data_IF_824208657076
#
_entry.id   IF_824208657076
#
_cell.length_a   1.000
_cell.length_b   1.000
_cell.length_c   1.000
_cell.angle_alpha   90.00
_cell.angle_beta   90.00
_cell.angle_gamma   90.00
#
_symmetry.space_group_name_H-M   'P 1'
#
loop_
_entity.id
_entity.type
_entity.pdbx_description
1 polymer ?
#
# COMPACT_ATOMS: atom_id res chain seq x y z
N UNK A 1 -2.46 25.11 11.33
CA UNK A 1 -3.38 24.81 10.12
C UNK A 1 -4.83 25.33 10.09
N UNK A 2 -5.30 25.74 11.61
CA UNK A 2 -7.17 26.34 11.92
C UNK A 2 -7.18 27.74 10.99
N UNK A 3 -6.26 28.36 10.03
CA UNK A 3 -6.56 29.61 9.59
C UNK A 3 -6.49 29.46 8.23
N UNK A 4 -6.54 28.27 7.55
CA UNK A 4 -6.42 27.89 6.28
C UNK A 4 -7.92 28.97 5.50
N UNK A 5 -7.90 29.54 4.27
CA UNK A 5 -8.79 29.91 3.11
C UNK A 5 -9.89 28.91 3.22
N UNK A 6 -10.95 29.50 3.57
CA UNK A 6 -12.17 28.39 3.34
C UNK A 6 -12.14 27.55 1.51
N UNK A 7 -11.81 28.52 1.00
CA UNK A 7 -11.26 27.43 -0.11
C UNK A 7 -10.46 26.62 -0.74
N UNK A 8 -9.10 26.93 0.13
CA UNK A 8 -8.29 25.53 0.25
C UNK A 8 -8.85 24.27 1.55
N UNK A 9 -9.76 24.81 2.31
CA UNK A 9 -10.00 23.47 3.00
C UNK A 9 -11.32 23.32 2.22
N UNK A 10 -11.89 23.55 1.10
CA UNK A 10 -12.84 22.87 0.42
C UNK A 10 -12.24 22.05 -0.25
N UNK A 11 -10.82 22.33 -1.04
CA UNK A 11 -9.91 21.80 -1.68
C UNK A 11 -9.56 20.38 -1.37
N UNK A 12 -9.17 20.77 -0.06
CA UNK A 12 -8.64 19.36 0.99
C UNK A 12 -9.49 18.41 1.08
N UNK A 13 -10.83 18.80 1.81
CA UNK A 13 -11.83 18.41 1.98
C UNK A 13 -12.07 16.79 0.20
N UNK A 14 -12.32 17.91 -0.79
CA UNK A 14 -12.17 16.74 -2.05
C UNK A 14 -11.02 15.92 -2.24
N UNK A 15 -10.01 16.24 -2.16
CA UNK A 15 -8.98 15.19 -2.39
C UNK A 15 -8.71 14.66 -1.19
N UNK A 16 -9.29 14.69 0.33
CA UNK A 16 -9.53 13.33 1.40
C UNK A 16 -10.82 12.60 0.82
N UNK A 17 -11.63 12.96 -0.28
CA UNK A 17 -12.66 12.13 0.10
C UNK A 17 -12.05 11.26 -1.14
N UNK A 18 -11.50 11.72 -2.19
CA UNK A 18 -11.00 11.14 -3.11
C UNK A 18 -10.27 10.10 -3.26
N UNK A 19 -9.28 10.55 -2.05
CA UNK A 19 -8.27 9.35 -1.12
C UNK A 19 -9.36 8.36 -0.52
N UNK A 20 -10.12 8.83 0.07
CA UNK A 20 -11.32 8.03 1.36
C UNK A 20 -11.83 6.66 0.09
N UNK A 21 -12.07 7.09 -1.01
CA UNK A 21 -12.41 6.20 -1.85
C UNK A 21 -11.25 5.00 -2.64
N UNK A 22 -10.11 5.56 -2.66
CA UNK A 22 -9.14 4.78 -3.51
C UNK A 22 -8.81 3.81 -1.75
N UNK A 23 -8.78 4.43 -0.54
CA UNK A 23 -8.56 3.53 0.90
C UNK A 23 -10.05 2.41 0.80
N UNK A 24 -10.88 2.89 0.41
CA UNK A 24 -11.75 1.97 0.24
C UNK A 24 -12.14 0.41 -0.49
N UNK A 25 -11.39 0.67 -1.68
CA UNK A 25 -10.76 -0.15 -2.87
C UNK A 25 -9.75 -0.53 -1.81
N UNK A 26 -8.54 -0.49 -1.34
CA UNK A 26 -7.65 -1.22 -0.99
C UNK A 26 -7.93 -1.83 0.43
N UNK A 27 -8.89 -1.55 1.37
CA UNK A 27 -9.56 -2.15 2.47
C UNK A 27 -10.04 -3.25 1.78
N UNK A 28 -11.39 -3.06 1.20
CA UNK A 28 -12.10 -4.41 0.07
C UNK A 28 -11.09 -5.51 -0.12
N UNK A 29 -9.95 -4.80 -0.83
CA UNK A 29 -9.00 -6.37 -1.37
C UNK A 29 -8.38 -6.49 -0.35
N UNK A 30 -7.77 -5.90 0.93
CA UNK A 30 -7.22 -6.45 1.97
C UNK A 30 -7.91 -7.83 2.94
N UNK A 31 -9.38 -7.30 2.76
CA UNK A 31 -10.10 -8.10 3.60
C UNK A 31 -10.30 -9.39 2.90
N UNK A 32 -9.63 -9.83 1.82
CA UNK A 32 -10.05 -10.86 1.07
C UNK A 32 -8.79 -11.92 1.22
N UNK A 33 -8.08 -11.63 1.69
CA UNK A 33 -6.52 -12.36 2.28
C UNK A 33 -6.31 -12.30 3.91
N UNK A 34 -6.26 -13.44 4.36
CA UNK A 34 -6.16 -13.99 5.79
C UNK A 34 -4.30 -12.64 5.89
N UNK A 35 -3.93 -12.27 6.82
CA UNK A 35 -2.74 -11.70 7.37
C UNK A 35 -1.28 -12.70 7.73
N UNK A 36 -1.93 -13.70 8.31
CA UNK A 36 -1.40 -14.37 9.10
C UNK A 36 -0.29 -15.14 7.51
N UNK A 37 1.60 -14.44 7.69
CA UNK A 37 2.53 -15.05 6.83
C UNK A 37 2.38 -14.38 5.92
N UNK A 38 0.96 -13.57 5.52
CA UNK A 38 1.46 -12.19 4.25
C UNK A 38 1.57 -10.69 4.29
N UNK A 39 2.76 -10.78 4.73
CA UNK A 39 3.88 -9.56 4.88
C UNK A 39 3.60 -8.28 3.89
N UNK A 40 2.91 -8.66 2.61
CA UNK A 40 2.35 -7.77 1.69
C UNK A 40 1.50 -7.04 2.05
N UNK A 41 0.05 -8.00 2.65
CA UNK A 41 -1.44 -7.46 3.61
C UNK A 41 -1.03 -6.38 4.38
N UNK A 42 0.36 -7.17 5.29
CA UNK A 42 0.49 -6.40 6.54
C UNK A 42 0.98 -4.50 6.49
N UNK A 43 1.94 -4.90 5.49
CA UNK A 43 2.71 -3.89 5.07
C UNK A 43 1.31 -2.63 4.41
N UNK A 44 0.48 -2.97 3.57
CA UNK A 44 -0.55 -2.19 3.18
C UNK A 44 -1.17 -2.09 4.02
N UNK A 45 -1.78 -2.75 5.08
CA UNK A 45 -2.64 -1.93 6.17
C UNK A 45 -1.15 -0.94 6.76
N UNK A 46 -0.32 -1.26 7.22
CA UNK A 46 0.24 -0.26 8.07
C UNK A 46 0.94 0.80 6.74
N UNK A 47 0.68 1.06 5.75
CA UNK A 47 1.17 2.25 5.05
C UNK A 47 -0.17 2.90 4.77
N UNK A 48 -1.35 2.36 4.50
CA UNK A 48 -3.12 2.78 4.73
C UNK A 48 -2.70 3.64 6.46
N UNK A 49 -2.97 2.87 7.01
CA UNK A 49 -2.61 3.71 8.51
C UNK A 49 -2.30 5.02 8.49
N UNK A 50 -1.13 4.98 8.23
CA UNK A 50 0.16 6.24 7.96
C UNK A 50 -0.22 7.02 7.38
N UNK A 51 -0.88 6.77 5.94
CA UNK A 51 -1.59 7.52 5.11
C UNK A 51 -2.34 8.78 5.64
N UNK A 52 -3.82 7.59 6.50
CA UNK A 52 -4.90 8.10 7.05
C UNK A 52 -4.33 9.36 8.39
N UNK A 53 -3.32 8.79 8.74
CA UNK A 53 -2.87 9.97 9.90
C UNK A 53 -2.39 11.36 8.78
N UNK A 54 -1.66 10.84 7.77
CA UNK A 54 -1.48 12.09 7.29
C UNK A 54 -2.51 12.61 6.58
N UNK A 55 -3.57 12.13 6.35
CA UNK A 55 -4.61 13.33 6.05
C UNK A 55 -5.40 13.81 6.75
N UNK A 56 -5.31 13.31 7.50
CA UNK A 56 -6.25 13.85 9.10
C UNK A 56 -4.86 15.08 9.64
N UNK A 57 -3.68 14.87 9.16
CA UNK A 57 -3.10 16.22 9.74
C UNK A 57 -3.50 17.30 9.04
N UNK A 58 -3.61 17.09 7.20
CA UNK A 58 -3.80 18.52 6.45
C UNK A 58 -5.58 18.71 6.87
N UNK A 59 -6.49 18.00 7.74
CA UNK A 59 -7.46 18.84 8.34
C UNK A 59 -7.05 19.35 9.97
N UNK A 60 -6.29 19.07 10.25
CA UNK A 60 -5.79 19.13 11.83
C UNK A 60 -6.06 18.77 12.80
N UNK A 61 -6.32 17.59 12.43
CA UNK A 61 -7.00 16.16 13.39
C UNK A 61 -5.67 15.29 13.40
N UNK A 62 -5.56 14.09 14.05
CA UNK A 62 -4.76 13.43 14.39
C UNK A 62 -3.80 13.62 15.25
N UNK A 63 -3.23 12.38 15.22
CA UNK A 63 -1.46 12.40 15.91
C UNK A 63 -0.45 12.80 15.66
N UNK A 64 -0.50 13.58 14.56
CA UNK A 64 0.89 14.43 13.62
C UNK A 64 0.65 15.94 14.21
N UNK A 65 1.78 16.53 14.89
CA UNK A 65 1.22 18.36 15.19
C UNK A 65 2.06 18.95 14.27
N UNK A 66 3.43 18.36 13.88
CA UNK A 66 4.05 19.53 13.49
C UNK A 66 4.64 18.88 12.22
N UNK A 67 5.46 19.54 11.15
CA UNK A 67 5.82 19.40 9.55
C UNK A 67 6.80 17.87 9.57
N UNK A 68 7.92 17.71 10.95
CA UNK A 68 8.59 16.66 11.18
C UNK A 68 8.02 15.87 11.20
N UNK A 69 6.95 15.44 11.96
CA UNK A 69 5.48 14.20 12.28
C UNK A 69 5.52 13.84 11.06
N UNK A 70 5.04 14.61 9.79
CA UNK A 70 4.75 14.21 8.59
C UNK A 70 5.85 13.42 7.63
N UNK A 71 6.89 14.44 8.08
CA UNK A 71 8.48 13.80 7.34
C UNK A 71 8.48 12.76 7.54
N UNK A 72 8.90 11.88 8.84
CA UNK A 72 9.02 11.24 9.47
C UNK A 72 8.05 10.00 9.46
N UNK A 73 6.47 10.57 8.98
CA UNK A 73 5.48 9.44 8.48
C UNK A 73 5.92 8.95 7.25
N UNK A 74 6.42 10.05 6.13
CA UNK A 74 6.42 9.84 4.95
C UNK A 74 7.69 8.67 4.97
N UNK A 75 8.93 9.07 5.79
CA UNK A 75 9.88 8.15 5.87
C UNK A 75 9.21 6.97 6.51
N UNK A 76 8.58 6.53 6.85
CA UNK A 76 7.97 5.07 7.31
C UNK A 76 7.47 4.46 6.07
N UNK A 77 6.33 5.35 5.41
CA UNK A 77 5.73 4.46 4.29
C UNK A 77 6.75 4.59 2.95
N UNK A 78 8.05 5.38 2.57
CA UNK A 78 8.92 5.10 2.07
C UNK A 78 9.76 3.95 2.33
N UNK A 79 10.17 3.35 3.82
CA UNK A 79 10.96 2.21 4.23
C UNK A 79 9.60 1.09 4.31
N UNK A 80 8.58 0.77 4.44
CA UNK A 80 7.39 0.07 4.03
C UNK A 80 6.80 -0.30 2.63
N UNK A 81 7.18 0.82 1.48
CA UNK A 81 6.83 0.58 0.34
C UNK A 81 8.67 -0.26 -0.51
N UNK A 82 9.68 0.27 0.24
CA UNK A 82 10.79 -0.51 -0.14
C UNK A 82 10.49 -2.23 -0.06
N UNK A 83 10.00 -2.64 1.24
CA UNK A 83 10.20 -3.40 1.61
C UNK A 83 9.02 -4.60 1.23
N UNK A 84 7.40 -4.04 0.64
CA UNK A 84 6.78 -4.64 -0.11
C UNK A 84 7.51 -4.80 -1.63
N UNK A 85 8.19 -3.71 -1.95
CA UNK A 85 8.80 -4.18 -3.67
C UNK A 85 9.82 -5.33 -3.73
N UNK A 86 10.61 -5.58 -2.36
CA UNK A 86 11.14 -6.61 -2.44
C UNK A 86 10.67 -7.92 -2.52
N UNK A 87 9.63 -7.79 -1.68
CA UNK A 87 8.31 -8.96 -2.06
C UNK A 87 7.77 -9.30 -2.83
N UNK A 88 7.35 -8.34 -3.36
CA UNK A 88 6.89 -8.21 -4.48
C UNK A 88 7.42 -9.03 -6.19
N UNK A 89 8.68 -8.45 -6.01
CA UNK A 89 9.70 -8.96 -6.90
C UNK A 89 10.29 -10.67 -6.54
N UNK A 90 10.12 -10.82 -5.38
CA UNK A 90 10.71 -12.10 -5.20
C UNK A 90 9.46 -12.93 -5.24
N UNK A 91 8.32 -12.66 -5.50
CA UNK A 91 6.82 -13.43 -5.93
C UNK A 91 6.66 -13.62 -7.62
N UNK A 92 7.15 -12.22 -8.04
CA UNK A 92 7.50 -12.01 -9.47
C UNK A 92 8.55 -13.01 -10.00
N UNK A 93 9.50 -13.24 -9.72
CA UNK A 93 11.19 -14.11 -9.53
C UNK A 93 10.46 -15.48 -9.17
N UNK A 94 9.34 -15.71 -8.49
CA UNK A 94 8.92 -17.10 -8.23
C UNK A 94 8.75 -17.83 -9.55
N UNK A 95 9.78 -18.73 -10.05
CA UNK A 95 9.92 -19.38 -11.45
C UNK A 95 8.12 -20.21 -11.55
N UNK A 96 7.18 -19.90 -12.39
CA UNK A 96 6.17 -20.64 -12.43
C UNK A 96 6.46 -22.41 -12.80
N UNK A 97 6.35 -22.86 -11.76
CA UNK A 97 7.03 -24.48 -11.17
C UNK A 97 6.10 -24.98 -12.52
N UNK A 98 4.67 -24.51 -12.27
CA UNK A 98 4.24 -25.38 -13.70
C UNK A 98 4.48 -24.70 -15.01
N UNK A 99 5.59 -23.89 -15.38
CA UNK A 99 6.09 -23.62 -16.83
C UNK A 99 7.05 -24.69 -17.31
N UNK A 100 8.44 -24.42 -16.25
CA UNK A 100 9.39 -25.60 -15.83
C UNK A 100 8.65 -26.74 -16.13
N UNK A 101 7.36 -27.29 -15.22
CA UNK A 101 6.94 -28.85 -15.23
C UNK A 101 6.12 -28.69 -17.06
N UNK A 102 5.76 -27.82 -17.36
CA UNK A 102 5.34 -28.13 -18.57
C UNK A 102 6.34 -28.23 -19.91
N UNK A 103 7.20 -27.26 -19.75
CA UNK A 103 8.37 -26.98 -20.46
C UNK A 103 9.38 -28.48 -20.62
N UNK A 104 9.64 -29.25 -19.10
CA UNK A 104 9.99 -30.88 -18.86
C UNK A 104 9.29 -31.54 -19.34
N UNK A 105 7.86 -31.36 -19.28
CA UNK A 105 6.54 -32.49 -19.87
C UNK A 105 6.60 -32.79 -21.23
N UNK A 106 6.59 -31.51 -21.84
CA UNK A 106 6.48 -31.36 -23.42
C UNK A 106 7.55 -31.87 -24.14
N UNK A 107 8.85 -31.44 -23.37
CA UNK A 107 10.21 -31.88 -23.78
C UNK A 107 10.49 -33.19 -23.50
N UNK A 108 9.74 -34.05 -23.03
CA UNK A 108 9.61 -35.68 -22.39
C UNK A 108 9.05 -36.16 -23.54
N UNK A 109 7.93 -35.63 -23.64
CA UNK A 109 6.68 -36.16 -24.76
C UNK A 109 7.53 -36.32 -26.18
N UNK A 110 7.95 -35.55 -26.56
CA UNK A 110 8.58 -35.45 -27.84
C UNK A 110 9.60 -36.33 -27.98
N UNK A 111 10.44 -37.15 -27.65
CA UNK A 111 11.16 -38.23 -27.27
C UNK A 111 10.79 -39.95 -27.47
N UNK A 112 9.02 -39.98 -28.01
CA UNK A 112 8.81 -41.43 -28.32
C UNK A 112 7.69 -41.45 -29.60
#
# INVERSE_FOLDING_TARGET
MAQLPQEEKAKIAEQVESFRQEKCKLDAEVAKWDDNGNDIIVLAKQMCMIMMEMTDFTRGKGPLKNSSDVINAAKKIAEAGSRMDKLARAVADQPEWWTVLLHEFVSQRGRY
#
